data_IF_097053609237
#
_entry.id   IF_097053609237
#
_cell.length_a   1.000
_cell.length_b   1.000
_cell.length_c   1.000
_cell.angle_alpha   90.00
_cell.angle_beta   90.00
_cell.angle_gamma   90.00
#
_symmetry.space_group_name_H-M   'P 1'
#
loop_
_entity.id
_entity.type
_entity.pdbx_description
1 polymer ?
#
# COMPACT_ATOMS: atom_id res chain seq x y z
N UNK A 1 -1.00 4.21 13.59
CA UNK A 1 -1.34 5.34 12.59
C UNK A 1 0.03 4.91 11.81
N UNK A 2 0.39 4.53 10.33
CA UNK A 2 1.40 4.28 9.33
C UNK A 2 1.48 6.00 8.58
N UNK A 3 3.07 6.77 9.49
CA UNK A 3 3.65 7.88 9.00
C UNK A 3 4.54 7.10 7.84
N UNK A 4 3.74 7.76 6.44
CA UNK A 4 4.67 8.07 5.50
C UNK A 4 5.12 9.48 5.55
N UNK A 5 6.18 9.71 5.70
CA UNK A 5 6.44 11.45 5.89
C UNK A 5 7.33 11.39 4.78
N UNK A 6 6.81 11.92 3.51
CA UNK A 6 7.55 11.88 2.35
C UNK A 6 8.48 13.86 2.07
N UNK A 7 9.33 14.03 2.92
CA UNK A 7 10.60 15.27 2.90
C UNK A 7 11.66 14.56 1.61
N UNK A 8 11.48 14.81 0.92
CA UNK A 8 12.92 14.80 0.04
C UNK A 8 13.23 13.38 -0.05
N UNK A 9 13.02 12.31 -1.27
CA UNK A 9 13.32 11.45 -1.85
C UNK A 9 13.84 10.21 -0.87
N UNK A 10 13.60 10.40 0.36
CA UNK A 10 13.52 9.19 1.61
C UNK A 10 12.19 8.80 2.06
N UNK A 11 11.71 7.71 1.73
CA UNK A 11 10.67 6.72 2.82
C UNK A 11 11.01 6.51 3.75
N UNK A 12 11.35 7.30 5.04
CA UNK A 12 11.59 7.25 6.86
C UNK A 12 10.08 6.28 6.78
N UNK A 13 10.26 4.68 6.82
CA UNK A 13 9.90 3.76 7.41
C UNK A 13 10.26 3.95 9.50
N UNK A 14 8.90 4.17 9.95
CA UNK A 14 9.44 3.91 11.39
C UNK A 14 8.51 2.40 11.50
N UNK A 15 9.27 1.90 11.60
CA UNK A 15 9.03 0.41 11.92
C UNK A 15 8.50 0.19 13.28
N UNK A 16 8.42 0.92 14.22
CA UNK A 16 7.71 1.06 15.64
C UNK A 16 6.45 0.34 15.80
N UNK A 17 5.68 -0.60 14.99
CA UNK A 17 4.77 -1.46 14.90
C UNK A 17 5.55 -2.39 14.80
N UNK A 18 4.92 -3.28 15.80
CA UNK A 18 5.40 -4.87 15.85
C UNK A 18 4.23 -5.80 15.01
N UNK A 19 5.34 -6.27 14.30
CA UNK A 19 4.34 -7.66 12.95
C UNK A 19 5.16 -7.01 11.99
N UNK A 20 5.25 -6.13 11.79
CA UNK A 20 5.91 -5.45 10.40
C UNK A 20 6.61 -6.19 9.61
N UNK A 21 7.05 -6.41 8.69
CA UNK A 21 7.76 -7.30 8.12
C UNK A 21 8.45 -6.59 6.85
N UNK A 22 7.78 -5.89 6.09
CA UNK A 22 7.92 -5.15 4.89
C UNK A 22 6.73 -4.17 4.59
N UNK A 23 7.20 -3.70 3.62
CA UNK A 23 6.40 -2.00 2.78
C UNK A 23 6.69 -2.29 1.41
N UNK A 24 5.64 -2.12 0.89
CA UNK A 24 6.08 -1.36 -0.80
C UNK A 24 4.97 -0.45 -0.90
N UNK A 25 5.80 1.17 -1.92
CA UNK A 25 4.63 2.20 -2.28
C UNK A 25 5.03 1.92 -4.09
N UNK A 26 4.18 2.64 -4.44
CA UNK A 26 3.50 2.27 -5.98
C UNK A 26 2.55 3.37 -5.93
N UNK A 27 3.17 3.49 -7.46
CA UNK A 27 2.29 4.68 -8.09
C UNK A 27 0.91 4.13 -8.31
N UNK A 28 0.01 4.93 -9.53
CA UNK A 28 -1.19 5.02 -9.72
C UNK A 28 -0.68 3.74 -11.42
N UNK A 29 0.12 3.74 -11.60
CA UNK A 29 0.72 3.38 -13.38
C UNK A 29 1.74 1.94 -12.84
N UNK A 30 1.66 1.57 -11.47
CA UNK A 30 2.28 0.24 -11.04
C UNK A 30 3.87 0.16 -10.87
N UNK A 31 4.11 1.52 -10.78
CA UNK A 31 6.11 1.51 -10.81
C UNK A 31 6.07 1.54 -9.14
N UNK A 32 7.06 0.42 -9.26
CA UNK A 32 7.55 1.20 -7.84
C UNK A 32 8.35 2.12 -7.15
N UNK A 33 7.65 3.09 -6.24
CA UNK A 33 8.36 3.96 -5.84
C UNK A 33 9.16 3.63 -4.59
N UNK A 34 9.26 2.70 -4.11
CA UNK A 34 10.32 2.11 -3.40
C UNK A 34 9.28 0.91 -1.85
N UNK A 35 11.07 0.46 -1.88
CA UNK A 35 10.19 -1.73 -0.92
C UNK A 35 11.46 -1.37 0.05
N UNK A 36 10.48 -1.69 1.39
CA UNK A 36 11.73 -2.53 2.43
C UNK A 36 11.30 -3.64 2.64
N UNK A 37 12.25 -4.26 3.71
CA UNK A 37 11.92 -5.94 4.38
C UNK A 37 11.94 -6.60 3.03
N UNK A 38 10.83 -7.41 3.59
CA UNK A 38 10.68 -8.49 2.91
C UNK A 38 9.81 -8.17 1.78
N UNK A 39 8.77 -6.77 1.34
CA UNK A 39 9.20 -6.34 0.23
C UNK A 39 9.47 -5.99 -1.09
N UNK A 40 9.00 -6.81 -1.92
CA UNK A 40 10.21 -7.03 -3.91
C UNK A 40 9.47 -5.75 -4.40
N UNK A 41 9.94 -5.00 -5.30
CA UNK A 41 9.50 -3.78 -6.10
C UNK A 41 8.94 -4.88 -7.43
N UNK A 42 9.64 -6.00 -8.04
CA UNK A 42 8.77 -6.62 -8.78
C UNK A 42 6.75 -7.28 -8.43
N UNK A 43 6.56 -6.91 -7.37
CA UNK A 43 5.19 -7.08 -6.90
C UNK A 43 4.37 -6.03 -6.90
N UNK A 44 5.18 -4.82 -7.42
CA UNK A 44 4.12 -3.50 -7.64
C UNK A 44 3.31 -3.29 -8.53
N UNK A 45 3.36 -3.88 -9.44
CA UNK A 45 1.97 -3.94 -10.71
C UNK A 45 0.90 -5.36 -9.88
N UNK A 46 0.91 -6.09 -9.73
CA UNK A 46 0.19 -6.72 -8.42
C UNK A 46 -0.58 -5.69 -7.45
N UNK A 47 0.06 -5.37 -6.43
CA UNK A 47 -0.43 -4.30 -5.90
C UNK A 47 -1.45 -3.74 -5.88
N UNK A 48 -0.80 -2.58 -7.20
CA UNK A 48 -1.28 -1.28 -8.07
C UNK A 48 -2.68 -2.18 -8.92
N UNK A 49 -2.74 -2.99 -9.48
CA UNK A 49 -3.52 -3.73 -9.99
C UNK A 49 -4.79 -4.54 -9.28
N UNK A 50 -4.79 -4.76 -8.09
CA UNK A 50 -5.43 -5.51 -6.61
C UNK A 50 -5.62 -4.06 -6.00
N UNK A 51 -5.32 -3.04 -5.55
CA UNK A 51 -6.23 -1.81 -5.67
C UNK A 51 -6.60 -0.98 -6.33
N UNK A 52 -6.32 -0.95 -7.54
CA UNK A 52 -7.27 -0.49 -8.56
C UNK A 52 -8.95 -1.43 -8.79
N UNK A 53 -8.64 -2.79 -8.87
CA UNK A 53 -9.58 -3.55 -8.88
C UNK A 53 -10.52 -3.31 -7.82
N UNK A 54 -10.07 -3.24 -6.49
CA UNK A 54 -10.93 -2.90 -5.19
C UNK A 54 -11.45 -1.31 -5.70
N UNK A 55 -10.82 -0.24 -5.77
CA UNK A 55 -11.00 0.24 -6.03
C UNK A 55 -12.32 0.80 -6.76
N UNK A 56 -12.74 0.11 -7.94
CA UNK A 56 -13.42 -0.15 -9.18
C UNK A 56 -15.09 -0.94 -8.21
N UNK A 57 -15.13 -1.49 -7.29
CA UNK A 57 -16.15 -2.68 -6.63
C UNK A 57 -16.82 -1.08 -5.53
N UNK A 58 -16.41 0.02 -5.41
CA UNK A 58 -17.05 0.90 -4.99
C UNK A 58 -17.47 2.31 -5.28
N UNK A 59 -18.57 2.68 -5.04
CA UNK A 59 -19.01 4.21 -5.59
C UNK A 59 -17.88 5.66 -5.46
N UNK A 60 -16.66 5.25 -5.93
CA UNK A 60 -15.44 6.21 -5.58
C UNK A 60 -15.57 7.18 -6.32
N UNK A 61 -16.45 7.41 -6.81
CA UNK A 61 -16.72 8.82 -7.94
C UNK A 61 -16.87 9.79 -6.85
N UNK A 62 -17.78 9.62 -5.49
CA UNK A 62 -17.88 10.84 -3.99
C UNK A 62 -17.04 10.50 -3.53
N UNK A 63 -15.96 10.23 -2.85
CA UNK A 63 -15.23 9.63 -1.72
C UNK A 63 -14.27 10.97 -2.12
N UNK A 64 -14.83 12.45 -1.48
CA UNK A 64 -13.98 13.41 -0.95
C UNK A 64 -12.88 13.17 0.18
N UNK A 65 -13.33 12.12 0.78
CA UNK A 65 -12.42 11.60 1.96
C UNK A 65 -11.70 10.37 1.95
N UNK A 66 -10.64 10.15 1.88
CA UNK A 66 -9.43 9.57 1.27
C UNK A 66 -9.33 8.37 2.44
N UNK A 67 -9.92 8.38 3.97
CA UNK A 67 -9.74 7.27 4.54
C UNK A 67 -11.29 6.39 4.79
N UNK A 68 -12.12 6.69 3.26
CA UNK A 68 -12.91 5.94 2.91
C UNK A 68 -12.54 5.15 1.51
N UNK A 69 -10.93 4.95 1.24
CA UNK A 69 -10.91 3.99 0.22
C UNK A 69 -10.41 2.47 0.48
N UNK A 70 -11.19 1.75 -0.24
CA UNK A 70 -10.87 -0.10 -0.08
C UNK A 70 -9.74 -0.34 0.62
N UNK A 71 -10.01 -0.80 1.84
CA UNK A 71 -8.58 -1.53 2.00
C UNK A 71 -8.45 -2.89 1.82
N UNK A 72 -7.66 -3.46 1.12
CA UNK A 72 -7.73 -5.16 0.80
C UNK A 72 -7.01 -5.44 2.09
N UNK A 73 -6.96 -6.87 2.43
CA UNK A 73 -6.18 -7.93 3.18
C UNK A 73 -6.41 -9.31 2.93
N UNK A 74 -5.33 -9.32 2.28
CA UNK A 74 -4.78 -11.31 1.83
C UNK A 74 -3.93 -11.85 2.76
N UNK A 75 -4.81 -12.65 3.40
CA UNK A 75 -4.25 -13.64 4.30
C UNK A 75 -3.55 -15.17 3.92
N UNK A 76 -2.15 -14.99 3.89
CA UNK A 76 -1.86 -16.62 3.79
C UNK A 76 -1.21 -17.30 4.99
N UNK A 77 -0.83 -18.67 5.19
CA UNK A 77 -0.34 -19.08 5.96
C UNK A 77 0.22 -18.33 7.29
N UNK A 78 1.27 -17.65 6.98
CA UNK A 78 2.64 -16.79 7.77
C UNK A 78 2.60 -15.90 7.02
N UNK A 79 2.15 -14.76 6.46
CA UNK A 79 1.90 -13.56 6.21
C UNK A 79 0.47 -13.04 5.67
N UNK A 80 0.32 -11.49 6.28
CA UNK A 80 -0.89 -10.99 6.00
C UNK A 80 -0.30 -9.43 5.33
N UNK A 81 -0.77 -9.15 4.14
CA UNK A 81 -0.25 -8.11 2.87
C UNK A 81 -1.58 -7.24 3.28
N UNK A 82 -1.55 -6.25 3.48
CA UNK A 82 -2.84 -4.91 3.94
C UNK A 82 -2.12 -4.27 2.68
N UNK A 83 -3.48 -3.79 1.64
CA UNK A 83 -3.16 -3.25 -0.01
C UNK A 83 -4.13 -2.20 0.82
N UNK A 84 -3.94 -0.11 0.81
CA UNK A 84 -4.44 0.32 0.36
C UNK A 84 -4.07 1.74 -0.25
N UNK A 85 -5.25 2.21 -0.72
CA UNK A 85 -5.04 2.87 -1.85
C UNK A 85 -4.87 4.83 -1.13
N UNK A 86 -3.84 5.88 -1.42
CA UNK A 86 -3.67 6.28 -0.65
C UNK A 86 -3.51 8.33 -1.51
N UNK A 87 -4.77 8.30 -2.21
CA UNK A 87 -4.65 8.99 -3.35
C UNK A 87 -4.22 8.50 -4.59
N UNK A 88 -2.85 9.34 -4.92
CA UNK A 88 -1.97 9.08 -5.95
C UNK A 88 -0.88 8.09 -5.65
N UNK A 89 -0.93 7.06 -4.62
CA UNK A 89 -0.29 5.86 -4.50
C UNK A 89 -0.90 4.81 -3.82
N UNK A 90 -0.30 3.76 -4.49
CA UNK A 90 -1.06 2.25 -2.96
C UNK A 90 0.31 1.99 -2.35
N UNK A 91 0.05 1.76 -0.69
CA UNK A 91 1.09 0.76 0.09
C UNK A 91 0.34 -0.19 0.33
N UNK A 92 1.47 -1.00 0.05
CA UNK A 92 1.45 -2.27 0.37
C UNK A 92 2.34 -2.98 1.93
N UNK A 93 1.32 -3.29 3.28
CA UNK A 93 2.20 -3.25 4.96
C UNK A 93 2.10 -4.89 4.47
N UNK A 94 3.24 -5.62 4.58
CA UNK A 94 3.46 -7.04 4.48
C UNK A 94 4.29 -7.47 6.28
N UNK A 95 2.90 -8.33 7.12
CA UNK A 95 2.79 -8.46 8.68
C UNK A 95 3.29 -10.16 8.62
#
# INVERSE_FOLDING_TARGET
MLFICGTDNKLEFRSDQEGVKGVLLVDESGLCLGARGIAKSAGAGFIASIAHSAKSLGDVSEIEDKSQYPTVSIELDNLKIIVRNEGSFTIAVFQ
#
